data_IF_534522335262
#
_entry.id   IF_534522335262
#
_cell.length_a   1.000
_cell.length_b   1.000
_cell.length_c   1.000
_cell.angle_alpha   90.00
_cell.angle_beta   90.00
_cell.angle_gamma   90.00
#
_symmetry.space_group_name_H-M   'P 1'
#
loop_
_entity.id
_entity.type
_entity.pdbx_description
1 polymer ?
#
# COMPACT_ATOMS: atom_id res chain seq x y z
N UNK A 1 -33.81 -46.36 35.00
CA UNK A 1 -32.49 -46.44 34.60
C UNK A 1 -32.39 -45.93 33.23
N UNK A 2 -32.59 -44.01 33.71
CA UNK A 2 -32.97 -43.39 32.68
C UNK A 2 -32.26 -41.95 32.64
N UNK A 3 -31.10 -41.91 33.87
CA UNK A 3 -30.66 -40.21 34.56
C UNK A 3 -29.20 -40.55 33.45
N UNK A 4 -28.99 -41.59 33.53
CA UNK A 4 -27.42 -41.59 33.13
C UNK A 4 -26.91 -41.39 31.97
N UNK A 5 -27.89 -41.72 30.80
CA UNK A 5 -27.99 -41.12 29.34
C UNK A 5 -28.26 -39.80 28.98
N UNK A 6 -29.06 -38.58 29.60
CA UNK A 6 -28.89 -37.16 29.71
C UNK A 6 -27.80 -36.68 30.21
N UNK A 7 -27.17 -37.03 31.36
CA UNK A 7 -26.02 -36.30 31.98
C UNK A 7 -24.67 -36.94 30.94
N UNK A 8 -24.53 -38.06 30.34
CA UNK A 8 -23.23 -38.38 29.48
C UNK A 8 -23.43 -37.38 27.92
N UNK A 9 -24.61 -37.01 27.65
CA UNK A 9 -24.96 -36.57 26.20
C UNK A 9 -25.01 -34.88 26.59
N UNK A 10 -25.43 -34.39 27.73
CA UNK A 10 -24.80 -33.01 28.21
C UNK A 10 -23.13 -32.58 28.33
N UNK A 11 -22.72 -33.52 29.10
CA UNK A 11 -21.07 -33.58 28.86
C UNK A 11 -20.95 -33.45 27.69
N UNK A 12 -21.08 -34.00 26.86
CA UNK A 12 -20.41 -34.11 25.13
C UNK A 12 -20.76 -32.81 24.94
N UNK A 13 -22.04 -32.20 24.73
CA UNK A 13 -22.29 -30.95 23.88
C UNK A 13 -21.79 -29.93 24.95
N UNK A 14 -21.33 -29.98 26.27
CA UNK A 14 -20.59 -28.61 26.92
C UNK A 14 -19.20 -28.74 26.19
N UNK A 15 -18.98 -29.51 26.38
CA UNK A 15 -17.08 -29.90 25.97
C UNK A 15 -17.23 -29.97 23.96
N UNK A 16 -17.80 -29.87 23.55
CA UNK A 16 -18.04 -29.85 22.31
C UNK A 16 -18.32 -28.21 22.07
N UNK A 17 -18.80 -27.98 22.69
CA UNK A 17 -19.39 -26.20 22.66
C UNK A 17 -18.30 -25.39 23.00
N UNK A 18 -17.47 -25.52 24.57
CA UNK A 18 -15.87 -24.76 24.07
C UNK A 18 -14.97 -24.85 23.54
N UNK A 19 -15.02 -26.85 22.67
CA UNK A 19 -14.09 -26.55 21.69
C UNK A 19 -13.95 -25.63 20.23
N UNK A 20 -15.16 -25.72 20.05
CA UNK A 20 -16.47 -24.68 18.82
C UNK A 20 -16.05 -23.12 19.35
N UNK A 21 -16.02 -22.89 20.85
CA UNK A 21 -16.24 -21.27 20.87
C UNK A 21 -14.48 -21.05 20.86
N UNK A 22 -13.78 -21.81 21.35
CA UNK A 22 -12.23 -21.70 21.60
C UNK A 22 -11.43 -21.63 20.25
N UNK A 23 -12.25 -22.57 19.10
CA UNK A 23 -11.64 -22.71 18.01
C UNK A 23 -11.78 -20.99 17.11
N UNK A 24 -13.27 -20.67 17.06
CA UNK A 24 -13.87 -19.70 16.90
C UNK A 24 -13.27 -18.57 17.54
N UNK A 25 -12.55 -18.08 18.34
CA UNK A 25 -11.88 -17.09 18.88
C UNK A 25 -10.24 -17.13 18.38
N UNK A 26 -10.23 -18.55 18.44
CA UNK A 26 -8.84 -18.14 17.53
C UNK A 26 -8.67 -18.04 16.81
N UNK A 27 -9.94 -18.33 15.58
CA UNK A 27 -9.60 -17.95 14.05
C UNK A 27 -10.07 -16.49 14.07
N UNK A 28 -10.71 -15.87 14.81
CA UNK A 28 -11.52 -14.61 15.11
C UNK A 28 -9.89 -13.64 15.99
N UNK A 29 -9.08 -14.11 16.44
CA UNK A 29 -8.03 -13.20 17.28
C UNK A 29 -6.50 -13.33 15.57
N UNK A 30 -7.28 -14.27 14.88
CA UNK A 30 -5.69 -14.74 13.82
C UNK A 30 -6.23 -13.94 12.30
N UNK A 31 -7.51 -13.55 12.45
CA UNK A 31 -8.46 -12.80 11.37
C UNK A 31 -8.04 -10.98 11.41
N UNK A 32 -8.21 -10.57 12.77
CA UNK A 32 -7.82 -9.44 13.58
C UNK A 32 -6.18 -9.29 13.60
N UNK A 33 -5.48 -10.24 13.69
CA UNK A 33 -4.17 -10.06 13.56
C UNK A 33 -3.94 -9.93 12.35
N UNK A 34 -4.21 -10.48 11.04
CA UNK A 34 -4.08 -10.55 9.85
C UNK A 34 -4.76 -9.07 9.62
N UNK A 35 -5.43 -8.79 9.50
CA UNK A 35 -6.17 -7.37 9.32
C UNK A 35 -5.50 -6.08 10.17
N UNK A 36 -4.84 -6.29 11.45
CA UNK A 36 -3.73 -4.99 11.85
C UNK A 36 -2.57 -5.09 11.00
N UNK A 37 -2.09 -6.22 10.48
CA UNK A 37 -0.95 -6.09 9.68
C UNK A 37 -1.34 -5.56 8.32
N UNK A 38 -2.52 -5.98 7.67
CA UNK A 38 -2.97 -5.09 6.61
C UNK A 38 -3.26 -3.54 6.64
N UNK A 39 -3.63 -3.49 7.83
CA UNK A 39 -4.52 -1.39 7.97
C UNK A 39 -2.43 -1.24 8.20
N UNK A 40 -1.63 -1.64 8.79
CA UNK A 40 -0.29 -1.21 9.17
C UNK A 40 0.06 -1.03 7.74
N UNK A 41 0.10 -2.09 6.75
CA UNK A 41 0.61 -1.76 5.44
C UNK A 41 -0.11 -0.94 4.44
N UNK A 42 -1.10 -1.06 5.01
CA UNK A 42 -1.94 0.29 3.68
C UNK A 42 -1.71 1.62 4.45
N UNK A 43 -1.32 2.03 5.64
CA UNK A 43 -0.27 2.79 5.76
C UNK A 43 0.73 3.48 5.50
N UNK A 44 1.08 2.48 5.19
CA UNK A 44 2.65 2.61 4.42
C UNK A 44 2.64 2.77 2.97
N UNK A 45 1.86 1.36 2.53
CA UNK A 45 1.32 2.00 1.10
C UNK A 45 0.93 3.09 0.48
N UNK A 46 -0.21 4.30 1.13
CA UNK A 46 -0.20 5.34 0.97
C UNK A 46 0.69 6.13 0.80
N UNK A 47 1.97 5.84 2.03
CA UNK A 47 2.46 7.11 2.47
C UNK A 47 3.68 6.85 0.93
N UNK A 48 3.97 5.76 0.73
CA UNK A 48 4.65 5.71 -0.37
C UNK A 48 4.27 5.88 -2.40
N UNK A 49 2.89 5.12 -2.26
CA UNK A 49 2.43 5.73 -3.70
C UNK A 49 2.89 4.79 -4.53
N UNK A 50 3.48 3.95 -4.85
CA UNK A 50 4.42 3.06 -5.86
C UNK A 50 6.05 3.61 -6.23
N UNK A 51 6.07 4.30 -4.55
CA UNK A 51 7.89 4.78 -4.32
C UNK A 51 7.97 6.41 -4.38
N UNK A 52 6.66 6.74 -4.36
CA UNK A 52 6.41 8.72 -4.75
C UNK A 52 6.03 8.60 -2.46
N UNK A 53 6.39 9.59 -2.38
CA UNK A 53 6.07 10.40 -0.97
C UNK A 53 5.32 10.79 -0.94
N UNK A 54 4.08 11.37 -0.70
CA UNK A 54 2.75 12.19 -0.96
C UNK A 54 2.84 13.38 -0.92
N UNK A 55 4.45 14.33 -0.20
CA UNK A 55 4.79 15.63 -0.19
C UNK A 55 5.28 16.14 -1.39
N UNK A 56 4.81 15.69 -2.29
CA UNK A 56 4.99 16.30 -3.74
C UNK A 56 6.14 15.70 -4.83
N UNK A 57 6.60 16.13 -6.06
CA UNK A 57 7.35 15.33 -6.90
C UNK A 57 8.84 15.92 -6.28
N UNK A 58 9.91 15.32 -5.81
CA UNK A 58 10.95 15.57 -5.36
C UNK A 58 12.54 15.69 -6.64
N UNK A 59 11.87 15.04 -7.62
CA UNK A 59 12.93 14.36 -8.36
C UNK A 59 12.92 13.06 -8.61
N UNK A 60 14.01 12.66 -9.47
CA UNK A 60 13.47 11.57 -9.64
C UNK A 60 14.36 10.26 -8.58
N UNK A 61 13.64 9.00 -8.50
CA UNK A 61 13.93 7.96 -7.47
C UNK A 61 15.47 7.68 -7.32
N UNK A 62 15.56 7.89 -5.49
CA UNK A 62 16.64 7.22 -5.45
C UNK A 62 16.48 5.41 -5.26
N UNK A 63 18.23 4.70 -4.84
CA UNK A 63 18.08 3.24 -4.74
C UNK A 63 17.64 2.76 -3.64
N UNK A 64 17.46 3.61 -2.66
CA UNK A 64 16.69 3.59 -1.32
C UNK A 64 15.41 3.60 -1.36
N UNK A 65 14.84 4.36 -2.37
CA UNK A 65 13.31 4.48 -2.28
C UNK A 65 12.86 3.41 -3.09
N UNK A 66 13.75 2.70 -4.50
CA UNK A 66 13.20 1.71 -4.73
C UNK A 66 13.61 0.28 -4.05
N UNK A 67 14.59 0.26 -2.75
CA UNK A 67 14.35 -0.84 -2.40
C UNK A 67 13.14 -0.96 -1.35
N UNK A 68 12.30 0.12 -0.62
CA UNK A 68 11.41 0.10 0.08
C UNK A 68 9.62 -0.28 -0.82
N UNK A 69 10.09 0.12 -2.07
CA UNK A 69 8.98 -0.12 -3.48
C UNK A 69 8.86 -1.70 -3.02
N UNK A 70 10.22 -1.99 -2.80
CA UNK A 70 10.36 -3.68 -3.64
C UNK A 70 10.11 -4.33 -2.00
N UNK A 71 10.15 -3.92 -1.03
CA UNK A 71 9.80 -4.52 0.21
C UNK A 71 8.50 -4.25 0.53
N UNK A 72 7.46 -3.44 0.12
CA UNK A 72 6.17 -2.85 -0.12
C UNK A 72 5.45 -3.78 -1.26
N UNK A 73 5.79 -4.14 -1.54
CA UNK A 73 5.23 -5.63 -2.92
C UNK A 73 5.49 -6.70 -2.28
N UNK A 74 6.39 -7.25 -1.76
CA UNK A 74 6.93 -8.52 -0.63
C UNK A 74 5.44 -8.43 0.05
N UNK A 75 5.39 -7.61 0.88
CA UNK A 75 4.30 -7.21 1.97
C UNK A 75 3.02 -7.31 1.38
N UNK A 76 2.52 -6.37 0.25
CA UNK A 76 1.73 -6.35 -0.15
C UNK A 76 0.83 -7.76 -1.09
N UNK A 77 2.04 -8.80 -1.49
CA UNK A 77 1.53 -10.35 -1.68
C UNK A 77 0.95 -10.65 -0.90
N UNK A 78 1.72 -10.64 0.13
CA UNK A 78 1.70 -11.61 1.59
C UNK A 78 0.23 -11.30 2.49
N UNK A 79 -0.40 -9.86 2.26
CA UNK A 79 -1.18 -9.44 3.08
C UNK A 79 -2.37 -8.64 2.53
N UNK A 80 -2.46 -7.84 1.51
CA UNK A 80 -3.06 -7.03 0.57
C UNK A 80 -4.01 -7.88 -0.34
N UNK A 81 -5.02 -7.44 -0.23
CA UNK A 81 -6.40 -7.88 -1.31
C UNK A 81 -5.67 -7.98 -2.46
N UNK A 82 -6.12 -8.86 -3.61
CA UNK A 82 -5.45 -8.76 -4.96
C UNK A 82 -5.71 -7.43 -5.52
N UNK A 83 -6.36 -6.91 -5.38
CA UNK A 83 -7.28 -5.56 -5.92
C UNK A 83 -6.43 -4.37 -4.86
N UNK A 84 -5.73 -4.12 -4.33
CA UNK A 84 -5.11 -3.77 -3.92
C UNK A 84 -3.26 -3.86 -4.12
N UNK A 85 -2.98 -5.02 -4.29
CA UNK A 85 -1.94 -5.38 -4.76
C UNK A 85 -1.64 -5.01 -6.09
N UNK A 86 -3.16 -5.62 -7.26
CA UNK A 86 -2.92 -4.77 -8.85
C UNK A 86 -2.30 -3.13 -9.05
N UNK A 87 -3.30 -2.34 -7.71
CA UNK A 87 -3.43 -0.80 -7.53
C UNK A 87 -1.76 -0.41 -7.74
N UNK A 88 -1.52 -1.10 -6.28
CA UNK A 88 -0.22 -0.70 -5.77
C UNK A 88 0.88 -1.15 -6.58
N UNK A 89 1.23 -2.24 -8.22
CA UNK A 89 1.81 -2.18 -8.57
C UNK A 89 1.62 -1.38 -9.97
N UNK A 90 0.58 -1.09 -10.26
CA UNK A 90 -0.20 -0.10 -11.05
C UNK A 90 0.50 1.17 -10.64
N UNK A 91 0.51 1.82 -9.67
CA UNK A 91 0.80 3.04 -9.18
C UNK A 91 2.15 2.77 -8.94
N UNK A 92 3.26 1.77 -8.80
CA UNK A 92 4.79 1.59 -8.94
C UNK A 92 5.30 1.92 -10.36
N UNK A 93 4.55 1.34 -11.23
CA UNK A 93 4.89 1.46 -12.68
C UNK A 93 4.40 2.76 -13.13
N UNK A 94 3.41 3.69 -12.57
CA UNK A 94 3.27 4.88 -13.26
C UNK A 94 4.30 5.87 -12.38
N UNK A 95 5.01 6.07 -11.17
CA UNK A 95 5.56 6.36 -10.50
C UNK A 95 7.38 6.20 -11.07
N UNK A 96 7.25 4.94 -11.40
CA UNK A 96 8.91 4.57 -12.30
C UNK A 96 8.76 5.39 -13.47
N UNK A 97 7.69 5.51 -14.24
CA UNK A 97 7.86 5.67 -15.74
C UNK A 97 8.01 7.28 -15.71
N UNK A 98 7.74 8.07 -14.44
CA UNK A 98 7.58 9.80 -14.29
C UNK A 98 9.10 9.57 -14.03
N UNK A 99 9.70 9.09 -12.67
CA UNK A 99 11.12 9.26 -12.52
C UNK A 99 12.17 8.95 -13.98
N UNK A 100 11.92 7.92 -15.01
CA UNK A 100 12.77 7.51 -15.39
C UNK A 100 12.98 9.14 -16.76
N UNK A 101 11.66 9.00 -16.98
CA UNK A 101 11.66 10.53 -17.74
C UNK A 101 12.57 11.86 -16.83
N UNK A 102 12.12 11.94 -15.80
CA UNK A 102 13.12 12.98 -15.78
C UNK A 102 14.29 12.40 -14.87
N UNK A 103 14.72 11.38 -15.28
CA UNK A 103 16.16 11.04 -15.02
C UNK A 103 16.90 11.50 -16.53
N UNK A 104 16.16 10.94 -17.50
CA UNK A 104 16.88 10.84 -18.58
C UNK A 104 16.71 12.19 -19.61
N UNK A 105 15.31 13.14 -19.63
CA UNK A 105 15.16 14.18 -20.18
C UNK A 105 14.95 15.48 -19.53
N UNK A 106 15.27 15.06 -17.87
CA UNK A 106 15.60 16.55 -17.29
C UNK A 106 17.20 16.56 -16.45
N UNK A 107 18.23 15.77 -16.99
CA UNK A 107 19.18 15.07 -16.15
C UNK A 107 20.08 16.02 -14.73
N UNK A 108 19.64 17.68 -15.74
CA UNK A 108 19.85 18.49 -14.43
C UNK A 108 19.09 18.71 -13.42
N UNK A 109 18.08 17.89 -13.24
CA UNK A 109 17.72 18.00 -11.81
C UNK A 109 18.00 17.28 -10.82
N UNK A 110 19.29 16.06 -11.13
CA UNK A 110 19.57 15.57 -10.14
C UNK A 110 21.25 16.43 -9.61
N UNK A 111 21.08 17.21 -10.49
CA UNK A 111 22.54 18.07 -10.12
C UNK A 111 22.26 19.21 -9.13
N UNK A 112 20.84 18.95 -8.40
CA UNK A 112 21.11 20.18 -7.44
C UNK A 112 22.08 19.40 -6.07
N UNK A 113 23.15 19.70 -6.22
CA UNK A 113 24.74 19.40 -5.82
C UNK A 113 25.32 20.20 -6.10
N UNK A 114 25.24 21.22 -7.71
CA UNK A 114 25.97 22.56 -7.88
C UNK A 114 25.15 23.69 -7.44
N UNK A 115 25.51 24.39 -6.28
CA UNK A 115 25.52 25.92 -6.49
C UNK A 115 24.76 26.86 -6.39
N UNK A 116 23.80 26.49 -7.22
CA UNK A 116 22.78 27.87 -7.57
C UNK A 116 21.74 27.41 -7.68
N UNK A 117 20.92 27.67 -6.79
CA UNK A 117 19.22 27.56 -6.38
C UNK A 117 18.71 28.69 -7.36
N UNK A 118 19.18 29.26 -8.22
CA UNK A 118 18.43 30.61 -8.44
C UNK A 118 18.31 29.92 -10.30
N UNK A 119 19.05 28.89 -10.64
CA UNK A 119 18.28 27.94 -11.70
C UNK A 119 16.98 26.82 -11.87
N UNK A 120 16.87 26.69 -10.52
CA UNK A 120 16.40 25.17 -10.24
C UNK A 120 14.67 25.11 -10.17
N UNK A 121 14.33 26.91 -10.35
CA UNK A 121 13.06 27.17 -10.10
C UNK A 121 12.00 27.35 -11.86
N UNK A 122 12.93 27.67 -12.32
CA UNK A 122 13.22 27.57 -14.35
C UNK A 122 13.27 26.77 -14.78
N UNK A 123 14.41 25.53 -13.91
CA UNK A 123 14.19 24.50 -15.11
C UNK A 123 12.42 23.57 -14.27
N UNK A 124 12.76 23.70 -13.23
CA UNK A 124 11.43 23.31 -12.68
C UNK A 124 9.95 23.87 -13.67
N UNK A 125 9.96 25.11 -13.70
CA UNK A 125 8.40 25.72 -14.54
C UNK A 125 8.78 25.37 -16.05
N UNK A 126 10.12 25.09 -16.48
CA UNK A 126 10.26 23.91 -17.75
C UNK A 126 9.49 22.83 -18.22
N UNK A 127 9.69 22.05 -16.90
CA UNK A 127 9.82 20.99 -16.88
C UNK A 127 8.21 20.59 -16.57
N UNK A 128 7.69 21.14 -15.76
CA UNK A 128 6.28 20.85 -15.54
C UNK A 128 5.46 21.77 -16.57
N UNK A 129 5.98 22.37 -17.28
CA UNK A 129 5.21 22.88 -19.31
C UNK A 129 5.45 21.68 -20.05
N UNK A 130 5.99 20.66 -19.74
CA UNK A 130 6.26 19.61 -20.84
C UNK A 130 5.09 18.84 -20.79
N UNK A 131 4.85 18.67 -21.81
CA UNK A 131 3.52 18.10 -21.85
C UNK A 131 3.20 16.64 -21.77
N UNK A 132 4.87 15.85 -21.83
CA UNK A 132 5.59 14.10 -22.02
C UNK A 132 5.68 14.49 -19.98
N UNK A 133 5.75 15.62 -19.36
CA UNK A 133 5.86 15.46 -17.95
C UNK A 133 4.41 15.91 -17.44
N UNK A 134 3.58 16.38 -18.20
CA UNK A 134 2.21 16.19 -17.37
C UNK A 134 1.76 15.40 -17.63
N UNK A 135 1.96 14.58 -18.63
CA UNK A 135 1.02 13.30 -18.91
C UNK A 135 1.29 12.13 -17.67
N UNK A 136 2.83 11.76 -17.78
CA UNK A 136 3.39 10.78 -16.68
C UNK A 136 2.95 11.50 -15.29
N UNK A 137 2.74 12.89 -14.85
CA UNK A 137 2.75 13.08 -14.02
C UNK A 137 1.19 13.18 -13.07
N UNK A 138 0.31 13.14 -14.18
CA UNK A 138 -0.86 12.50 -13.90
C UNK A 138 -1.48 11.35 -14.00
N UNK A 139 -0.82 10.49 -14.87
CA UNK A 139 -1.01 8.78 -14.91
C UNK A 139 -0.60 8.34 -13.30
N UNK A 140 0.79 9.27 -12.84
CA UNK A 140 1.11 8.51 -10.90
C UNK A 140 0.21 9.29 -10.60
N UNK A 141 -0.27 9.93 -10.87
CA UNK A 141 -1.10 10.62 -9.42
C UNK A 141 -2.86 9.95 -9.35
N UNK A 142 -3.38 9.82 -10.92
CA UNK A 142 -4.16 8.87 -10.72
C UNK A 142 -4.46 7.50 -10.37
N UNK A 143 -3.13 7.12 -10.57
CA UNK A 143 -2.93 5.73 -10.18
C UNK A 143 -2.42 5.53 -8.55
N UNK A 144 -2.15 6.62 -7.81
CA UNK A 144 -1.88 6.56 -6.15
C UNK A 144 -3.23 7.36 -6.02
N UNK A 145 -4.10 7.34 -6.55
CA UNK A 145 -5.60 8.05 -6.24
C UNK A 145 -5.99 7.12 -6.02
N UNK A 146 -6.59 5.81 -7.22
CA UNK A 146 -6.91 5.20 -7.32
C UNK A 146 -6.39 3.66 -6.22
N UNK A 147 -5.58 3.79 -6.06
CA UNK A 147 -5.14 2.99 -4.76
C UNK A 147 -5.22 3.38 -3.37
N UNK A 148 -5.56 4.80 -2.99
CA UNK A 148 -5.85 4.92 -1.87
C UNK A 148 -7.06 5.08 -1.71
N UNK A 149 -8.06 5.42 -2.82
CA UNK A 149 -9.61 5.12 -3.22
C UNK A 149 -9.71 3.60 -2.70
N UNK A 150 -9.30 2.60 -2.95
CA UNK A 150 -9.50 1.46 -2.88
C UNK A 150 -9.11 0.99 -1.45
N UNK A 151 -7.94 1.55 -0.88
CA UNK A 151 -7.48 0.82 0.60
C UNK A 151 -8.60 1.50 1.27
N UNK A 152 -9.22 2.86 1.26
CA UNK A 152 -9.84 3.68 1.99
C UNK A 152 -11.76 2.70 1.70
N UNK A 153 -11.59 2.17 0.78
CA UNK A 153 -12.94 1.59 1.27
C UNK A 153 -12.82 -0.37 1.68
N UNK A 154 -11.68 -0.38 2.14
CA UNK A 154 -11.42 -1.83 2.28
C UNK A 154 -11.37 -1.51 4.06
N UNK A 155 -10.89 -0.63 4.37
CA UNK A 155 -10.73 -0.69 5.67
C UNK A 155 -11.89 0.21 6.21
N UNK A 156 -13.10 1.04 5.32
CA UNK A 156 -14.59 1.02 5.85
C UNK A 156 -15.32 0.39 5.56
N UNK A 157 -15.46 -1.04 5.04
CA UNK A 157 -15.99 -2.21 4.99
C UNK A 157 -15.60 -3.11 6.19
N UNK A 158 -14.79 -3.19 6.72
CA UNK A 158 -13.53 -3.69 8.25
C UNK A 158 -14.54 -2.97 9.14
N UNK A 159 -15.48 -1.63 9.02
CA UNK A 159 -15.65 -1.10 10.11
C UNK A 159 -17.22 -1.46 10.60
N UNK A 160 -17.91 -1.43 9.41
CA UNK A 160 -19.61 -1.63 9.28
C UNK A 160 -19.97 -3.27 9.40
#
# INVERSE_FOLDING_TARGET
>A
MTELAAVLLGGALALAGGVATSLLERRRAREERIWNRRAELYVDLIRYQGGGMVEGYRGPRGREEWAVAGQLSARAAAFASDAVQKLWQDSARASRALSDYVAEDWPQWNVAQYGEWEDVEDVEAQMEQSATFQEFSRASQEAAQRLIQRIREELGAHRS
#
